data_IF_354898019927
#
_entry.id   IF_354898019927
#
_cell.length_a   1.000
_cell.length_b   1.000
_cell.length_c   1.000
_cell.angle_alpha   90.00
_cell.angle_beta   90.00
_cell.angle_gamma   90.00
#
_symmetry.space_group_name_H-M   'P 1'
#
loop_
_entity.id
_entity.type
_entity.pdbx_description
1 polymer ?
#
# COMPACT_ATOMS: atom_id res chain seq x y z
N UNK A 1 23.62 -8.25 21.42
CA UNK A 1 23.53 -9.52 19.96
C UNK A 1 22.19 -9.52 19.00
N UNK A 2 21.00 -9.07 19.40
CA UNK A 2 19.89 -8.36 18.45
C UNK A 2 20.36 -7.06 18.14
N UNK A 3 20.49 -6.17 18.31
CA UNK A 3 21.37 -4.72 17.90
C UNK A 3 22.51 -4.93 16.66
N UNK A 4 23.43 -5.62 16.74
CA UNK A 4 24.42 -6.03 15.74
C UNK A 4 23.78 -6.83 14.80
N UNK A 5 23.02 -7.66 14.85
CA UNK A 5 22.39 -8.35 13.77
C UNK A 5 21.36 -7.16 13.42
N UNK A 6 20.96 -6.44 14.21
CA UNK A 6 19.74 -5.10 13.09
C UNK A 6 20.87 -4.38 12.13
N UNK A 7 21.60 -3.99 12.91
CA UNK A 7 22.94 -3.02 12.27
C UNK A 7 23.00 -3.81 11.15
N UNK A 8 24.00 -5.11 10.99
CA UNK A 8 24.60 -6.00 9.85
C UNK A 8 22.86 -6.20 9.11
N UNK A 9 22.12 -6.26 9.24
CA UNK A 9 20.94 -6.34 8.02
C UNK A 9 20.75 -5.00 7.41
N UNK A 10 20.41 -4.21 7.95
CA UNK A 10 20.58 -2.46 7.66
C UNK A 10 21.54 -1.93 6.90
N UNK A 11 22.47 -2.25 7.13
CA UNK A 11 23.90 -2.12 7.22
C UNK A 11 24.85 -2.83 6.05
N UNK A 12 24.34 -3.58 5.47
CA UNK A 12 24.59 -4.82 4.71
C UNK A 12 24.43 -4.33 3.19
N UNK A 13 25.99 -4.30 2.23
CA UNK A 13 26.53 -4.40 1.39
C UNK A 13 25.21 -5.08 0.38
N UNK A 14 24.59 -6.06 0.72
CA UNK A 14 23.25 -6.72 -0.11
C UNK A 14 22.33 -5.94 -0.08
N UNK A 15 21.89 -5.33 0.74
CA UNK A 15 20.91 -4.21 1.02
C UNK A 15 20.98 -2.97 0.40
N UNK A 16 22.07 -2.29 0.82
CA UNK A 16 22.57 -1.19 0.12
C UNK A 16 22.54 -1.49 -1.79
N UNK A 17 22.98 -2.51 -1.97
CA UNK A 17 22.87 -2.65 -3.18
C UNK A 17 21.88 -2.79 -3.94
N UNK A 18 20.99 -3.20 -3.31
CA UNK A 18 19.40 -3.89 -3.68
C UNK A 18 18.73 -2.49 -3.61
N UNK A 19 18.89 -1.82 -2.53
CA UNK A 19 18.17 -0.38 -2.45
C UNK A 19 18.80 0.59 -3.75
N UNK A 20 20.07 0.67 -4.08
CA UNK A 20 20.50 1.64 -4.75
C UNK A 20 20.53 1.00 -6.50
N UNK A 21 20.29 -0.14 -6.58
CA UNK A 21 19.56 -1.48 -7.65
C UNK A 21 18.42 -0.88 -7.95
N UNK A 22 17.24 -0.94 -6.95
CA UNK A 22 15.87 -0.31 -6.83
C UNK A 22 15.36 1.59 -7.32
N UNK A 23 16.43 2.05 -6.51
CA UNK A 23 16.83 3.23 -7.05
C UNK A 23 17.06 3.66 -8.02
N UNK A 24 17.83 3.28 -9.34
CA UNK A 24 18.13 3.15 -10.39
C UNK A 24 17.24 3.04 -11.80
N UNK A 25 16.56 1.52 -11.31
CA UNK A 25 15.61 1.36 -12.01
C UNK A 25 14.70 2.18 -11.84
N UNK A 26 13.97 2.49 -11.00
CA UNK A 26 12.52 3.47 -10.46
C UNK A 26 13.24 4.85 -11.55
N UNK A 27 14.67 5.27 -11.40
CA UNK A 27 14.80 6.61 -11.99
C UNK A 27 15.10 6.72 -13.88
N UNK A 28 15.35 5.42 -13.99
CA UNK A 28 15.07 5.21 -15.62
C UNK A 28 13.92 4.91 -15.56
N UNK A 29 13.25 4.37 -15.09
CA UNK A 29 11.42 4.18 -15.79
C UNK A 29 10.45 5.67 -15.27
N UNK A 30 11.17 6.15 -14.80
CA UNK A 30 10.00 7.60 -14.53
C UNK A 30 10.83 8.75 -14.73
N UNK A 31 12.08 9.02 -15.93
CA UNK A 31 12.62 9.82 -16.39
C UNK A 31 13.64 10.94 -15.41
N UNK A 32 13.81 10.58 -14.52
CA UNK A 32 13.72 11.45 -13.02
C UNK A 32 15.39 11.78 -13.01
N UNK A 33 15.62 13.21 -12.68
CA UNK A 33 16.94 13.66 -12.65
C UNK A 33 17.76 13.17 -11.81
N UNK A 34 19.49 13.69 -11.82
CA UNK A 34 20.16 13.03 -10.41
C UNK A 34 20.34 13.67 -9.15
N UNK A 35 19.61 15.15 -9.44
CA UNK A 35 19.14 15.79 -8.35
C UNK A 35 18.34 15.05 -7.34
N UNK A 36 17.34 14.77 -7.86
CA UNK A 36 15.65 14.00 -7.41
C UNK A 36 16.87 12.51 -6.58
N UNK A 37 17.54 11.62 -7.70
CA UNK A 37 18.01 10.82 -7.10
C UNK A 37 18.95 10.52 -5.50
N UNK A 38 19.44 12.34 -5.61
CA UNK A 38 20.65 12.26 -4.31
C UNK A 38 19.92 12.83 -3.51
N UNK A 39 18.26 13.36 -3.74
CA UNK A 39 17.01 13.57 -2.64
C UNK A 39 16.38 12.58 -1.80
N UNK A 40 16.40 11.34 -2.86
CA UNK A 40 15.77 10.00 -2.24
C UNK A 40 16.87 9.18 -1.64
N UNK A 41 18.02 9.23 -1.87
CA UNK A 41 19.21 8.46 -1.22
C UNK A 41 19.52 9.08 -0.07
N UNK A 42 19.60 10.42 0.13
CA UNK A 42 19.82 11.08 0.87
C UNK A 42 18.49 11.52 2.29
N UNK A 43 17.09 11.05 1.56
CA UNK A 43 16.03 10.61 2.59
C UNK A 43 16.00 9.19 3.36
N UNK A 44 16.23 8.34 2.45
CA UNK A 44 16.67 7.01 2.53
C UNK A 44 17.63 6.43 3.34
N UNK A 45 18.53 7.18 3.57
CA UNK A 45 19.96 7.33 4.46
C UNK A 45 19.37 7.94 5.61
N UNK A 46 18.85 9.44 5.51
CA UNK A 46 18.38 10.05 7.02
C UNK A 46 17.27 9.16 7.80
N UNK A 47 16.29 8.14 7.34
CA UNK A 47 16.00 7.45 7.94
C UNK A 47 16.37 6.28 8.70
N UNK A 48 16.99 5.71 7.74
CA UNK A 48 18.01 4.44 8.63
C UNK A 48 18.92 5.09 9.58
N UNK A 49 19.61 5.86 9.65
CA UNK A 49 20.80 6.55 10.56
C UNK A 49 19.95 7.01 11.80
N UNK A 50 18.99 7.89 11.60
CA UNK A 50 18.05 8.27 12.79
C UNK A 50 17.04 6.83 13.54
N UNK A 51 17.13 6.13 13.29
CA UNK A 51 16.93 4.87 13.58
C UNK A 51 18.01 4.31 14.02
N UNK A 52 19.35 3.93 13.46
CA UNK A 52 19.99 3.51 14.36
C UNK A 52 21.07 3.95 15.62
N UNK A 53 20.68 5.45 15.20
CA UNK A 53 21.18 6.03 16.16
C UNK A 53 20.10 6.27 17.69
N UNK A 54 18.85 6.28 17.39
CA UNK A 54 18.21 5.96 18.31
C UNK A 54 18.37 4.66 19.02
N UNK A 55 18.76 3.11 18.51
CA UNK A 55 18.56 1.91 19.14
C UNK A 55 20.23 1.62 19.57
N UNK A 56 21.26 2.76 19.30
CA UNK A 56 22.29 3.09 19.71
C UNK A 56 22.49 3.71 21.22
N UNK A 57 21.44 4.20 21.74
CA UNK A 57 21.37 5.24 22.97
C UNK A 57 20.48 3.80 24.09
N UNK A 58 20.07 2.85 23.72
CA UNK A 58 19.54 1.62 24.08
C UNK A 58 20.74 0.65 24.62
N UNK A 59 20.39 0.35 25.72
CA UNK A 59 21.33 -0.61 26.40
C UNK A 59 20.94 -1.72 26.81
N UNK A 60 19.15 -1.46 27.23
CA UNK A 60 18.33 -2.60 27.70
C UNK A 60 17.81 -3.20 26.95
N UNK A 61 17.98 -4.78 26.77
CA UNK A 61 17.20 -5.63 25.30
C UNK A 61 15.95 -5.98 25.23
N UNK A 62 15.06 -5.39 26.07
CA UNK A 62 13.61 -5.25 25.82
C UNK A 62 13.15 -4.08 25.50
N UNK A 63 13.29 -2.92 25.90
CA UNK A 63 13.36 -2.39 25.44
C UNK A 63 13.94 -1.63 24.12
N UNK A 64 14.76 -2.01 23.53
CA UNK A 64 14.95 -2.17 21.85
C UNK A 64 13.91 -3.50 21.59
N UNK A 65 13.61 -3.89 21.79
CA UNK A 65 12.28 -4.78 20.85
C UNK A 65 11.15 -4.03 20.96
N UNK A 66 10.98 -3.15 21.88
CA UNK A 66 9.69 -2.38 21.90
C UNK A 66 10.18 -1.13 21.34
N UNK A 67 11.64 -0.47 20.63
CA UNK A 67 11.64 0.20 20.05
C UNK A 67 11.50 -0.35 18.22
N UNK A 68 11.91 -1.47 18.10
CA UNK A 68 11.92 -2.13 16.50
C UNK A 68 10.83 -1.96 16.49
N UNK A 69 9.68 -2.62 17.03
CA UNK A 69 8.42 -2.63 17.15
C UNK A 69 8.04 -1.31 16.86
N UNK A 70 8.04 -0.26 17.54
CA UNK A 70 7.23 1.02 17.23
C UNK A 70 8.14 1.58 16.28
N UNK A 71 9.01 1.50 15.74
CA UNK A 71 9.34 1.70 14.36
C UNK A 71 9.16 0.97 13.61
N UNK A 72 8.54 -0.56 13.31
CA UNK A 72 7.70 -1.19 12.34
C UNK A 72 6.35 -0.66 11.88
N UNK A 73 5.90 -0.06 12.77
CA UNK A 73 4.93 0.52 13.16
C UNK A 73 4.66 1.52 12.51
N UNK A 74 5.79 2.35 12.77
CA UNK A 74 5.94 3.89 12.20
C UNK A 74 5.74 3.61 11.17
N UNK A 75 6.77 2.53 10.49
CA UNK A 75 7.39 2.58 8.56
C UNK A 75 5.25 1.78 7.95
N UNK A 76 4.68 1.25 9.15
CA UNK A 76 3.92 0.98 8.06
C UNK A 76 2.75 1.15 7.70
N UNK A 77 2.51 2.04 8.74
CA UNK A 77 1.45 3.53 9.27
C UNK A 77 1.92 4.40 7.37
N UNK A 78 3.06 4.41 7.46
CA UNK A 78 3.62 5.43 6.63
C UNK A 78 3.30 4.47 5.22
N UNK A 79 4.31 3.52 5.17
CA UNK A 79 3.85 2.76 3.72
C UNK A 79 2.56 2.83 3.60
N UNK A 80 1.35 2.56 3.89
CA UNK A 80 0.09 2.34 4.26
C UNK A 80 -0.61 3.92 3.35
N UNK A 81 0.09 4.55 4.27
CA UNK A 81 -0.64 6.26 3.36
C UNK A 81 0.32 6.16 2.40
N UNK A 82 1.34 6.02 1.98
CA UNK A 82 1.59 6.51 0.35
C UNK A 82 1.29 5.65 -0.78
N UNK A 83 0.83 4.21 -0.38
CA UNK A 83 0.23 3.17 -1.07
C UNK A 83 -1.75 4.24 -0.89
N UNK A 84 -2.19 4.10 -0.50
CA UNK A 84 -3.30 5.04 -0.63
C UNK A 84 -3.09 6.57 -1.36
N UNK A 85 -2.24 7.14 -0.98
CA UNK A 85 -1.86 8.35 -2.03
C UNK A 85 -2.26 8.11 -3.59
N UNK A 86 -1.40 7.30 -3.55
CA UNK A 86 -0.92 6.66 -4.87
C UNK A 86 -2.08 6.07 -5.39
N UNK A 87 -2.33 5.58 -5.38
CA UNK A 87 -4.09 4.74 -4.93
C UNK A 87 -5.13 6.31 -5.88
N UNK A 88 -5.09 6.92 -4.62
CA UNK A 88 -6.09 7.71 -5.04
C UNK A 88 -5.45 9.28 -6.37
N UNK A 89 -4.35 9.15 -6.42
CA UNK A 89 -3.86 9.57 -7.32
C UNK A 89 -3.79 8.88 -8.81
N UNK A 90 -4.10 7.26 -8.96
CA UNK A 90 -3.77 6.49 -10.24
C UNK A 90 -5.38 6.63 -10.11
N UNK A 91 -6.09 7.24 -9.43
CA UNK A 91 -7.78 7.42 -9.42
C UNK A 91 -8.27 8.53 -10.30
N UNK A 92 -7.33 9.51 -9.53
CA UNK A 92 -7.98 10.83 -10.19
C UNK A 92 -7.48 11.33 -11.08
N UNK A 93 -5.87 11.01 -11.34
CA UNK A 93 -5.72 11.75 -12.53
C UNK A 93 -4.80 10.84 -13.51
N UNK A 94 -5.03 9.68 -12.84
CA UNK A 94 -4.27 8.95 -14.10
C UNK A 94 -2.73 8.28 -13.58
N UNK A 95 -2.07 9.06 -13.18
CA UNK A 95 -0.82 9.01 -13.01
C UNK A 95 -0.30 9.35 -11.36
N UNK A 96 0.46 8.39 -10.82
CA UNK A 96 0.34 8.79 -9.19
C UNK A 96 1.80 9.53 -9.68
N UNK A 97 2.74 10.54 -8.36
CA UNK A 97 3.75 10.78 -8.16
C UNK A 97 4.96 9.88 -8.41
N UNK A 98 6.17 9.73 -9.00
CA UNK A 98 7.13 8.90 -9.26
C UNK A 98 8.00 8.82 -7.56
N UNK A 99 7.78 9.79 -6.92
CA UNK A 99 8.33 10.01 -5.90
C UNK A 99 7.98 9.47 -4.60
N UNK A 100 6.43 9.33 -4.55
CA UNK A 100 5.94 8.14 -3.86
C UNK A 100 6.21 7.04 -4.21
N UNK A 101 5.99 6.51 -5.16
CA UNK A 101 5.99 5.15 -5.69
C UNK A 101 7.69 4.55 -5.40
N UNK A 102 8.49 5.35 -5.59
CA UNK A 102 9.99 5.28 -5.07
C UNK A 102 9.88 4.99 -3.66
N UNK A 103 9.77 5.76 -2.78
CA UNK A 103 9.57 6.21 -1.20
C UNK A 103 8.55 5.03 -0.79
N UNK A 104 7.43 4.44 -1.60
CA UNK A 104 6.85 3.27 -1.13
C UNK A 104 7.45 1.95 -1.35
N UNK A 105 8.20 1.92 -2.03
CA UNK A 105 9.22 0.88 -2.89
C UNK A 105 10.10 0.65 -1.45
N UNK A 106 10.89 1.60 -1.41
CA UNK A 106 12.36 1.92 -0.63
C UNK A 106 11.52 1.37 0.88
N UNK A 107 11.00 2.07 1.05
CA UNK A 107 10.33 1.53 2.80
C UNK A 107 9.83 0.06 2.86
N UNK A 108 9.48 -0.69 2.00
CA UNK A 108 9.61 -1.89 2.16
C UNK A 108 10.22 -3.08 2.14
N UNK A 109 11.89 -2.51 1.14
CA UNK A 109 13.35 -3.16 2.30
C UNK A 109 13.11 -3.15 3.42
N UNK A 110 12.83 -1.80 4.31
CA UNK A 110 12.81 -1.31 4.93
C UNK A 110 12.51 -2.26 6.28
N UNK A 111 10.69 -3.10 5.70
CA UNK A 111 9.76 -3.33 6.43
C UNK A 111 10.07 -4.72 6.65
N UNK A 112 10.78 -5.58 5.32
CA UNK A 112 11.05 -7.21 5.52
C UNK A 112 12.44 -7.22 5.91
N UNK A 113 13.34 -6.06 6.13
CA UNK A 113 14.37 -6.40 7.25
C UNK A 113 14.11 -6.29 8.71
N UNK A 114 12.71 -5.45 8.83
CA UNK A 114 12.75 -5.62 10.71
C UNK A 114 11.73 -6.96 10.63
N UNK A 115 10.98 -7.44 9.63
CA UNK A 115 9.59 -8.01 10.03
C UNK A 115 10.13 -9.39 10.66
N UNK A 116 11.52 -9.80 10.28
CA UNK A 116 11.93 -11.24 10.96
C UNK A 116 12.61 -10.98 12.50
N UNK A 117 12.68 -9.79 13.01
CA UNK A 117 13.14 -9.66 14.54
C UNK A 117 12.21 -8.96 14.91
N UNK A 118 11.00 -9.34 14.49
CA UNK A 118 9.32 -8.93 15.54
C UNK A 118 8.78 -10.05 16.08
N UNK A 119 7.85 -10.31 16.95
CA UNK A 119 7.62 -11.50 17.04
C UNK A 119 6.13 -12.55 16.23
N UNK A 120 6.09 -13.44 16.00
CA UNK A 120 4.80 -13.39 15.01
C UNK A 120 3.67 -13.19 15.38
N UNK A 121 3.49 -13.69 17.12
CA UNK A 121 2.03 -13.45 17.49
C UNK A 121 1.80 -11.52 17.66
N UNK A 122 3.16 -10.27 17.81
CA UNK A 122 2.98 -9.37 17.34
C UNK A 122 2.84 -8.68 16.11
N UNK A 123 2.96 -9.41 15.69
CA UNK A 123 3.20 -8.74 13.71
C UNK A 123 1.87 -9.42 13.49
N UNK A 124 1.03 -10.09 13.69
CA UNK A 124 -0.15 -10.32 13.52
C UNK A 124 -1.17 -9.54 14.06
N UNK A 125 -0.81 -9.41 15.19
CA UNK A 125 -1.79 -8.35 15.78
C UNK A 125 -1.76 -6.80 15.35
N UNK A 126 -0.24 -6.96 14.91
CA UNK A 126 -0.40 -5.37 14.35
C UNK A 126 -1.10 -5.23 12.84
N UNK A 127 -0.73 -6.38 12.15
CA UNK A 127 -1.52 -6.71 11.13
C UNK A 127 -3.19 -6.14 11.07
N UNK A 128 -3.43 -6.69 11.62
CA UNK A 128 -5.10 -6.86 12.53
C UNK A 128 -5.43 -5.52 12.81
N UNK A 129 -4.41 -5.13 13.40
CA UNK A 129 -4.75 -3.35 13.96
C UNK A 129 -4.90 -2.71 12.91
N UNK A 130 -4.13 -2.54 12.10
CA UNK A 130 -3.78 -1.78 11.13
C UNK A 130 -4.26 -1.64 9.92
N UNK A 131 -5.44 -3.05 9.80
CA UNK A 131 -6.22 -3.09 8.45
C UNK A 131 -7.73 -2.99 9.08
N UNK A 132 -8.08 -3.35 10.31
CA UNK A 132 -9.66 -2.15 11.36
C UNK A 132 -9.53 -1.17 10.60
N UNK A 133 -10.85 -0.12 10.37
CA UNK A 133 -11.39 0.98 10.19
C UNK A 133 -11.27 1.57 12.02
N UNK A 134 -10.63 2.71 12.18
CA UNK A 134 -10.33 3.36 13.52
C UNK A 134 -11.89 3.14 14.00
N UNK A 135 -12.69 3.03 13.14
CA UNK A 135 -14.43 2.95 13.91
C UNK A 135 -14.36 1.43 14.49
N UNK A 136 -14.13 0.78 13.88
CA UNK A 136 -14.16 -0.37 14.73
C UNK A 136 -13.33 -1.12 15.76
N UNK A 137 -12.16 -0.05 15.67
CA UNK A 137 -11.27 -0.47 16.95
C UNK A 137 -11.97 -0.03 18.14
N UNK A 138 -12.92 1.59 17.57
CA UNK A 138 -13.10 2.73 18.99
C UNK A 138 -14.34 1.79 19.57
N UNK A 139 -15.06 0.73 18.58
CA UNK A 139 -16.39 -0.65 19.06
C UNK A 139 -15.86 -1.34 19.89
N UNK A 140 -14.78 -1.90 19.81
CA UNK A 140 -14.01 -2.79 20.50
C UNK A 140 -13.70 -2.60 22.26
N UNK A 141 -13.01 -1.18 22.53
CA UNK A 141 -12.34 -0.60 23.60
C UNK A 141 -13.94 -0.26 24.35
N UNK A 142 -14.74 0.20 23.79
CA UNK A 142 -15.93 0.61 24.51
C UNK A 142 -16.72 -0.60 25.11
N UNK A 143 -16.41 -2.10 24.71
CA UNK A 143 -17.20 -3.16 24.98
C UNK A 143 -16.21 -3.68 26.29
N UNK A 144 -15.09 -3.01 25.99
CA UNK A 144 -14.30 -4.27 27.63
C UNK A 144 -14.80 -3.16 28.71
N UNK A 145 -14.50 -1.83 28.55
CA UNK A 145 -14.74 -1.18 29.70
C UNK A 145 -16.02 -1.11 30.20
N UNK A 146 -17.13 -1.68 29.66
CA UNK A 146 -18.28 -1.22 29.71
C UNK A 146 -19.00 -2.43 30.40
N UNK A 147 -18.47 -3.65 31.18
CA UNK A 147 -19.14 -4.78 31.59
C UNK A 147 -19.56 -4.93 33.08
N UNK A 148 -19.55 -3.55 33.71
CA UNK A 148 -20.71 -3.11 34.53
C UNK A 148 -21.50 -1.62 34.02
N UNK A 149 -23.13 -2.36 34.06
CA UNK A 149 -24.07 -1.41 33.79
C UNK A 149 -23.90 -0.83 33.03
N UNK A 150 -24.36 -0.61 31.65
CA UNK A 150 -26.03 0.01 31.01
C UNK A 150 -26.24 -0.75 30.01
N UNK A 151 -27.40 -1.50 29.97
CA UNK A 151 -27.91 -2.97 29.14
C UNK A 151 -29.21 -2.40 28.00
N UNK A 152 -28.92 -2.06 27.12
CA UNK A 152 -30.40 -1.49 26.09
C UNK A 152 -29.62 0.04 25.15
N UNK A 153 -29.70 0.63 25.85
CA UNK A 153 -29.82 1.83 25.38
C UNK A 153 -28.05 1.94 24.31
N UNK A 154 -27.08 1.56 24.99
CA UNK A 154 -25.84 1.24 24.45
C UNK A 154 -25.81 0.76 23.07
N UNK A 155 -26.51 -0.61 22.79
CA UNK A 155 -26.93 -1.16 21.71
C UNK A 155 -27.70 -0.99 20.46
N UNK A 156 -28.95 -0.17 21.48
CA UNK A 156 -29.39 1.07 20.09
C UNK A 156 -28.69 2.40 19.44
N UNK A 157 -27.65 2.97 20.54
CA UNK A 157 -27.41 4.01 19.67
C UNK A 157 -26.17 3.26 19.16
N UNK A 158 -25.45 2.20 19.49
CA UNK A 158 -24.51 1.16 18.66
C UNK A 158 -25.27 1.40 16.93
N UNK A 159 -26.24 0.67 17.07
CA UNK A 159 -27.35 0.43 15.89
C UNK A 159 -27.30 1.14 14.81
N UNK A 160 -28.00 2.74 16.04
CA UNK A 160 -28.17 3.61 14.92
C UNK A 160 -26.76 4.24 14.22
N UNK A 161 -25.44 4.69 14.71
CA UNK A 161 -24.52 4.56 14.55
C UNK A 161 -23.76 3.72 13.36
N UNK A 162 -24.15 2.35 12.74
CA UNK A 162 -24.41 1.73 11.66
C UNK A 162 -25.01 2.02 10.56
N UNK A 163 -26.15 1.92 11.31
CA UNK A 163 -27.25 2.63 10.20
C UNK A 163 -26.87 3.87 10.15
N UNK A 164 -26.34 4.76 9.96
CA UNK A 164 -25.79 6.10 9.63
C UNK A 164 -24.65 6.18 9.15
N UNK A 165 -23.77 5.07 9.12
CA UNK A 165 -22.59 4.70 8.43
C UNK A 165 -23.11 4.39 6.88
N UNK A 166 -24.02 3.09 7.13
CA UNK A 166 -24.44 2.78 6.19
C UNK A 166 -25.22 3.39 4.91
N UNK A 167 -26.06 4.35 5.52
CA UNK A 167 -26.85 5.42 4.77
C UNK A 167 -25.78 6.48 4.13
N UNK A 168 -24.52 6.74 4.63
CA UNK A 168 -23.49 7.92 4.46
C UNK A 168 -22.73 7.28 3.11
N UNK A 169 -22.37 5.76 3.23
CA UNK A 169 -21.74 5.38 2.25
C UNK A 169 -22.92 4.81 1.29
N UNK A 170 -23.82 4.49 1.21
CA UNK A 170 -25.38 4.71 0.22
C UNK A 170 -25.21 5.78 -0.39
N UNK A 171 -25.45 7.04 -0.06
CA UNK A 171 -25.30 8.50 -0.31
C UNK A 171 -24.17 9.28 -1.01
N UNK A 172 -22.85 8.65 -0.55
CA UNK A 172 -21.83 8.83 -1.36
C UNK A 172 -21.66 7.88 -3.05
N UNK A 173 -22.31 6.96 -2.30
CA UNK A 173 -21.87 6.19 -3.67
C UNK A 173 -23.39 6.50 -5.26
N UNK A 174 -24.29 6.86 -4.47
CA UNK A 174 -25.39 7.42 -5.22
C UNK A 174 -25.07 8.60 -5.76
N UNK A 175 -24.42 9.38 -4.73
CA UNK A 175 -23.64 11.61 -5.63
C UNK A 175 -22.60 10.88 -6.62
N UNK A 176 -21.79 9.83 -6.39
CA UNK A 176 -20.52 9.44 -7.16
C UNK A 176 -20.82 8.34 -8.59
N UNK A 177 -22.17 7.71 -8.07
CA UNK A 177 -22.31 7.06 -9.54
C UNK A 177 -23.33 7.95 -10.23
N UNK A 178 -24.00 8.68 -9.88
CA UNK A 178 -24.99 9.14 -10.11
C UNK A 178 -26.32 8.60 -10.30
N UNK A 179 -26.55 7.94 -9.38
CA UNK A 179 -28.08 6.82 -9.41
C UNK A 179 -28.79 7.36 -7.97
N UNK A 180 -30.00 7.21 -8.24
CA UNK A 180 -31.32 7.41 -7.30
C UNK A 180 -31.71 5.97 -6.80
N UNK A 181 -30.99 4.87 -7.07
CA UNK A 181 -31.85 3.93 -6.57
C UNK A 181 -30.31 2.54 -6.70
N UNK A 182 -30.64 1.78 -5.60
CA UNK A 182 -29.65 0.78 -5.39
C UNK A 182 -29.77 -0.29 -6.82
N UNK A 183 -31.07 -0.53 -7.21
CA UNK A 183 -31.51 -1.26 -8.85
C UNK A 183 -30.56 -0.20 -9.42
N UNK A 184 -30.40 0.60 -9.68
CA UNK A 184 -29.59 1.66 -10.56
C UNK A 184 -28.15 1.22 -10.80
N UNK A 185 -27.62 1.12 -9.16
CA UNK A 185 -25.85 0.66 -9.40
C UNK A 185 -26.11 -0.38 -9.37
N UNK A 186 -26.71 -1.38 -9.05
CA UNK A 186 -26.79 -2.83 -9.18
C UNK A 186 -26.34 -3.37 -10.80
N UNK A 187 -27.44 -2.75 -11.72
CA UNK A 187 -27.40 -2.76 -13.05
C UNK A 187 -26.08 -1.96 -13.36
N UNK A 188 -25.89 -0.59 -13.29
CA UNK A 188 -24.69 -0.37 -13.60
C UNK A 188 -23.46 -1.23 -13.28
N UNK A 189 -23.20 -1.48 -12.25
CA UNK A 189 -21.96 -2.41 -11.81
C UNK A 189 -22.26 -3.81 -12.57
N UNK A 190 -23.24 -4.16 -12.81
CA UNK A 190 -23.63 -5.33 -13.37
C UNK A 190 -23.46 -4.70 -15.00
N UNK A 191 -23.89 -4.03 -15.69
CA UNK A 191 -23.17 -3.79 -17.29
C UNK A 191 -21.63 -3.64 -17.43
N UNK A 192 -21.11 -2.83 -16.28
CA UNK A 192 -19.68 -2.77 -16.42
C UNK A 192 -18.81 -3.78 -16.84
N UNK A 193 -19.74 -5.08 -15.28
CA UNK A 193 -18.64 -6.31 -15.83
C UNK A 193 -18.64 -7.26 -16.72
N UNK A 194 -20.04 -6.68 -17.65
CA UNK A 194 -20.37 -7.18 -18.41
C UNK A 194 -19.55 -6.67 -20.16
N UNK A 195 -19.27 -5.64 -20.12
CA UNK A 195 -18.25 -4.94 -20.87
C UNK A 195 -16.73 -4.91 -20.45
N UNK A 196 -16.52 -5.35 -19.34
CA UNK A 196 -15.06 -5.73 -19.12
C UNK A 196 -14.59 -6.89 -19.57
N UNK A 197 -15.88 -8.37 -19.19
CA UNK A 197 -15.87 -9.16 -19.76
C UNK A 197 -15.60 -9.33 -21.48
N UNK A 198 -16.48 -8.86 -22.21
CA UNK A 198 -16.59 -8.17 -23.44
C UNK A 198 -15.02 -8.28 -24.13
N UNK A 199 -14.73 -7.30 -23.76
CA UNK A 199 -13.71 -6.26 -24.07
C UNK A 199 -12.36 -7.51 -23.48
N UNK A 200 -12.42 -8.40 -22.43
CA UNK A 200 -11.65 -9.52 -22.37
C UNK A 200 -11.89 -10.20 -23.39
N UNK A 201 -12.63 -11.46 -23.93
CA UNK A 201 -13.06 -11.98 -25.13
C UNK A 201 -12.38 -10.93 -26.28
N UNK A 202 -12.68 -10.05 -26.29
CA UNK A 202 -12.45 -9.51 -27.97
C UNK A 202 -10.83 -9.67 -27.77
N UNK A 203 -10.05 -9.28 -26.79
CA UNK A 203 -8.84 -9.20 -26.35
C UNK A 203 -7.90 -10.33 -26.75
N UNK A 204 -8.50 -11.49 -26.08
CA UNK A 204 -8.40 -12.60 -25.79
C UNK A 204 -7.85 -13.70 -27.72
N UNK A 205 -8.79 -12.85 -28.31
CA UNK A 205 -8.35 -13.11 -30.14
C UNK A 205 -7.47 -11.84 -30.47
N UNK A 206 -7.08 -11.21 -29.56
CA UNK A 206 -6.21 -9.83 -30.75
C UNK A 206 -5.02 -10.26 -30.40
N UNK A 207 -3.99 -10.09 -31.06
CA UNK A 207 -2.44 -9.70 -31.06
C UNK A 207 -2.16 -8.41 -31.30
N UNK A 208 -1.26 -8.45 -30.46
CA UNK A 208 -0.70 -6.41 -30.88
C UNK A 208 0.68 -6.89 -30.39
N UNK A 209 1.32 -6.28 -31.99
CA UNK A 209 2.86 -6.25 -32.31
C UNK A 209 2.91 -5.15 -31.90
N UNK A 210 4.22 -4.65 -31.05
CA UNK A 210 4.55 -3.53 -30.59
C UNK A 210 5.91 -3.98 -30.50
N UNK A 211 6.46 -3.08 -31.36
CA UNK A 211 7.79 -2.74 -31.85
C UNK A 211 8.02 -2.55 -33.48
N UNK A 212 9.07 -2.21 -33.91
CA UNK A 212 9.64 -2.13 -35.30
C UNK A 212 9.69 -3.62 -36.29
N UNK A 213 8.81 -3.73 -36.75
CA UNK A 213 9.36 -4.82 -37.54
C UNK A 213 9.94 -4.89 -39.15
N UNK A 214 11.15 -5.01 -39.09
CA UNK A 214 12.13 -5.40 -40.31
C UNK A 214 12.39 -6.08 -41.05
N UNK A 215 11.67 -6.17 -42.05
CA UNK A 215 11.36 -7.32 -43.49
C UNK A 215 12.58 -6.64 -44.34
N UNK A 216 13.60 -7.75 -44.50
CA UNK A 216 14.88 -7.83 -45.62
C UNK A 216 14.54 -8.70 -46.84
N UNK A 217 14.15 -8.35 -47.66
CA UNK A 217 14.20 -8.38 -49.46
C UNK A 217 13.38 -8.19 -49.90
N UNK A 218 13.00 -8.51 -51.17
CA UNK A 218 12.23 -8.53 -51.83
C UNK A 218 10.96 -9.83 -51.56
N UNK A 219 10.33 -9.78 -50.63
CA UNK A 219 8.62 -10.30 -50.25
C UNK A 219 7.83 -9.74 -50.39
N UNK A 220 6.75 -10.57 -50.64
CA UNK A 220 5.19 -9.95 -50.48
C UNK A 220 4.44 -10.18 -49.19
N UNK A 221 4.07 -9.44 -48.45
CA UNK A 221 3.17 -9.68 -47.17
C UNK A 221 1.67 -10.16 -47.70
N UNK A 222 1.10 -11.03 -47.16
CA UNK A 222 -0.46 -10.92 -47.53
C UNK A 222 -0.69 -11.42 -46.08
N UNK A 223 -1.70 -10.75 -45.58
CA UNK A 223 -2.33 -10.66 -44.16
C UNK A 223 -3.58 -11.14 -44.63
N UNK A 224 -4.10 -12.36 -43.97
CA UNK A 224 -5.14 -13.57 -44.90
C UNK A 224 -5.63 -13.52 -43.43
N UNK A 225 -7.02 -13.06 -43.36
CA UNK A 225 -7.55 -13.55 -42.18
C UNK A 225 -8.96 -14.77 -42.03
N UNK A 226 -8.38 -16.28 -41.69
CA UNK A 226 -9.34 -17.17 -41.91
C UNK A 226 -10.66 -16.92 -41.59
#
# INVERSE_FOLDING_TARGET
>A
MELQLIKDKLSNQNFKSSVSENINEWMIGFEQNEEHKNKIHLWFDSMIHQFLDILDDVEIKEELSVLIFSKYVELKCYWKQLNTQIQYQNFNTGEADPNLIIKASLTTYILIALEPLIHDEDLNEIQEFLTKPIRELMIEEISTDSRQNIHEDSVLNLLEQQLEALYYDKEKLFTQLQCNSTIEVISLVQNMREQVKNLHSEMENSCILDGNIRFTGNRKIRIQKI
#
